data_IF_208445990430
#
_entry.id   IF_208445990430
#
_cell.length_a   1.000
_cell.length_b   1.000
_cell.length_c   1.000
_cell.angle_alpha   90.00
_cell.angle_beta   90.00
_cell.angle_gamma   90.00
#
_symmetry.space_group_name_H-M   'P 1'
#
loop_
_entity.id
_entity.type
_entity.pdbx_description
1 polymer ?
#
# COMPACT_ATOMS: atom_id res chain seq x y z
N UNK A 1 1.10 -5.67 5.21
CA UNK A 1 1.50 -4.96 6.46
C UNK A 1 2.94 -4.07 5.84
N UNK A 2 2.75 -2.79 5.70
CA UNK A 2 4.69 -2.41 5.17
C UNK A 2 5.56 -2.76 6.02
N UNK A 3 5.82 -3.05 6.79
CA UNK A 3 6.87 -3.83 7.47
C UNK A 3 7.09 -4.99 6.94
N UNK A 4 6.30 -5.74 7.03
CA UNK A 4 6.06 -7.30 6.33
C UNK A 4 6.66 -7.07 5.01
N UNK A 5 6.07 -6.46 4.06
CA UNK A 5 6.53 -6.08 2.41
C UNK A 5 7.94 -5.65 2.64
N UNK A 6 8.68 -4.87 3.32
CA UNK A 6 9.69 -4.34 3.26
C UNK A 6 10.96 -5.52 3.93
N UNK A 7 10.58 -6.08 4.90
CA UNK A 7 11.36 -6.94 5.12
C UNK A 7 11.71 -8.25 4.43
N UNK A 8 10.46 -8.65 3.63
CA UNK A 8 10.54 -9.86 2.38
C UNK A 8 11.48 -9.40 1.65
N UNK A 9 11.05 -7.83 0.73
CA UNK A 9 12.28 -7.46 0.03
C UNK A 9 13.04 -7.63 0.18
N UNK A 10 13.57 -7.28 1.21
CA UNK A 10 15.31 -7.66 1.76
C UNK A 10 15.81 -8.87 1.59
N UNK A 11 14.99 -9.31 2.35
CA UNK A 11 14.91 -10.90 2.45
C UNK A 11 15.54 -11.63 0.91
N UNK A 12 14.84 -11.59 0.34
CA UNK A 12 14.22 -12.16 -1.14
C UNK A 12 14.76 -11.68 -2.24
N UNK A 13 14.95 -10.57 -2.08
CA UNK A 13 15.20 -9.11 -3.51
C UNK A 13 16.53 -8.48 -3.64
N UNK A 14 17.20 -8.47 -2.06
CA UNK A 14 18.48 -7.30 -1.72
C UNK A 14 19.37 -8.84 -1.03
N UNK A 15 19.42 -9.20 -0.13
CA UNK A 15 20.41 -9.68 0.79
C UNK A 15 20.40 -10.82 -0.31
N UNK A 16 20.24 -12.19 -1.07
CA UNK A 16 20.93 -12.76 -1.60
C UNK A 16 21.69 -12.64 -2.74
N UNK A 17 21.56 -11.13 -3.39
CA UNK A 17 22.70 -10.85 -4.00
C UNK A 17 23.68 -10.09 -3.88
N UNK A 18 23.34 -8.98 -2.45
CA UNK A 18 24.94 -7.83 -2.43
C UNK A 18 24.82 -7.87 -0.71
N UNK A 19 24.06 -9.01 -0.08
CA UNK A 19 23.95 -8.81 1.41
C UNK A 19 25.70 -9.50 1.94
N UNK A 20 26.56 -10.45 0.83
CA UNK A 20 27.49 -10.54 1.24
C UNK A 20 28.58 -9.60 1.07
N UNK A 21 28.31 -8.56 0.72
CA UNK A 21 29.27 -7.24 0.02
C UNK A 21 29.85 -6.65 1.11
N UNK A 22 30.87 -6.21 1.67
CA UNK A 22 30.75 -4.78 2.40
C UNK A 22 30.58 -3.92 1.70
N UNK A 23 29.68 -3.10 2.63
CA UNK A 23 29.24 -2.05 2.04
C UNK A 23 29.53 -0.52 1.32
N UNK A 24 30.63 -0.69 2.44
CA UNK A 24 31.53 0.26 2.06
C UNK A 24 32.56 -0.02 0.52
N UNK A 25 32.50 -1.25 0.20
CA UNK A 25 33.25 -1.90 -1.04
C UNK A 25 32.05 -1.53 -2.32
N UNK A 26 31.03 -1.78 -1.84
CA UNK A 26 29.70 -1.90 -3.23
C UNK A 26 29.84 -0.48 -4.21
N UNK A 27 30.03 -1.36 -5.30
CA UNK A 27 29.73 0.09 -6.38
C UNK A 27 28.53 0.06 -7.29
N UNK A 28 28.76 1.31 -8.07
CA UNK A 28 27.71 1.17 -9.40
C UNK A 28 27.57 0.13 -10.49
N UNK A 29 28.39 -0.46 -10.44
CA UNK A 29 28.07 -1.68 -11.24
C UNK A 29 27.63 -3.08 -10.42
N UNK A 30 28.17 -3.28 -9.66
CA UNK A 30 27.39 -4.33 -8.61
C UNK A 30 25.64 -3.74 -8.33
N UNK A 31 25.45 -2.76 -8.25
CA UNK A 31 23.89 -2.37 -8.73
C UNK A 31 23.22 -2.66 -9.82
N UNK A 32 24.40 -2.59 -11.08
CA UNK A 32 23.81 -2.74 -12.42
C UNK A 32 23.69 -4.58 -12.19
N UNK A 33 24.05 -4.89 -12.33
CA UNK A 33 23.91 -6.66 -12.06
C UNK A 33 23.32 -6.75 -11.43
N UNK A 34 23.02 -6.53 -10.09
CA UNK A 34 21.85 -6.63 -9.06
C UNK A 34 20.52 -6.53 -9.88
N UNK A 35 20.33 -5.09 -10.53
CA UNK A 35 19.51 -4.76 -11.18
C UNK A 35 18.74 -5.27 -12.48
N UNK A 36 19.70 -6.53 -12.75
CA UNK A 36 19.79 -7.03 -14.46
C UNK A 36 19.17 -8.46 -13.49
N UNK A 37 19.66 -9.21 -12.49
CA UNK A 37 19.05 -10.38 -12.32
C UNK A 37 17.50 -9.89 -11.39
N UNK A 38 17.56 -8.89 -10.72
CA UNK A 38 15.96 -8.35 -10.52
C UNK A 38 15.20 -8.59 -11.58
N UNK A 39 15.49 -8.16 -12.68
CA UNK A 39 14.35 -7.96 -14.05
C UNK A 39 14.33 -9.08 -14.49
N UNK A 40 15.27 -9.91 -14.81
CA UNK A 40 15.32 -11.43 -15.37
C UNK A 40 14.57 -12.36 -14.52
N UNK A 41 14.03 -12.16 -13.30
CA UNK A 41 12.85 -13.06 -12.51
C UNK A 41 11.32 -12.38 -12.87
N UNK A 42 11.16 -13.59 -12.86
CA UNK A 42 9.66 -13.68 -12.69
C UNK A 42 8.23 -13.80 -11.87
N UNK A 43 7.20 -13.57 -11.63
CA UNK A 43 6.66 -13.86 -10.79
C UNK A 43 6.14 -15.34 -10.63
N UNK A 44 5.34 -16.12 -9.42
CA UNK A 44 5.07 -17.37 -9.61
C UNK A 44 3.80 -17.67 -10.96
N UNK A 45 3.15 -16.35 -11.72
CA UNK A 45 2.80 -17.18 -13.09
C UNK A 45 3.37 -16.82 -14.10
N UNK A 46 4.62 -16.74 -13.99
CA UNK A 46 5.65 -16.50 -14.99
C UNK A 46 5.65 -15.02 -16.20
N UNK A 47 4.90 -14.27 -15.33
CA UNK A 47 4.85 -12.83 -16.04
C UNK A 47 5.98 -11.65 -14.90
N UNK A 48 6.56 -10.97 -16.04
CA UNK A 48 7.47 -10.40 -15.86
C UNK A 48 7.38 -9.65 -14.33
N UNK A 49 7.57 -8.82 -13.30
CA UNK A 49 7.58 -8.08 -12.30
C UNK A 49 7.46 -6.09 -13.01
N UNK A 50 6.63 -5.53 -12.32
CA UNK A 50 5.83 -4.51 -12.83
C UNK A 50 7.03 -3.82 -12.46
N UNK A 51 6.80 -2.32 -13.10
CA UNK A 51 8.07 -1.42 -13.23
C UNK A 51 8.24 -0.65 -12.15
N UNK A 52 6.63 -0.43 -11.41
CA UNK A 52 6.39 -0.37 -10.06
C UNK A 52 6.44 -0.55 -8.85
N UNK A 53 6.74 -2.25 -8.86
CA UNK A 53 7.13 -3.53 -8.14
C UNK A 53 8.97 -3.11 -8.05
N UNK A 54 9.50 -3.29 -9.22
CA UNK A 54 10.79 -3.07 -9.51
C UNK A 54 11.00 -1.77 -8.63
N UNK A 55 10.69 -0.58 -9.23
CA UNK A 55 10.83 1.02 -8.54
C UNK A 55 10.67 0.41 -6.89
N UNK A 56 9.99 -0.27 -6.38
CA UNK A 56 10.26 -0.68 -4.90
C UNK A 56 11.10 -1.29 -4.15
N UNK A 57 11.52 -2.08 -4.93
CA UNK A 57 12.39 -2.84 -4.54
C UNK A 57 13.75 -2.13 -4.59
N UNK A 58 14.03 -1.40 -5.61
CA UNK A 58 15.23 -0.52 -6.06
C UNK A 58 15.36 -0.05 -4.72
N UNK A 59 13.99 1.24 -4.23
CA UNK A 59 13.95 2.33 -3.42
C UNK A 59 14.35 1.58 -1.67
N UNK A 60 14.00 0.01 -1.64
CA UNK A 60 14.37 -0.32 -0.14
C UNK A 60 15.71 -0.23 0.01
N UNK A 61 17.10 -1.12 -0.92
CA UNK A 61 18.15 -1.10 -1.56
C UNK A 61 18.88 1.39 -1.03
N UNK A 62 18.11 1.34 -1.58
CA UNK A 62 18.26 3.42 -1.58
C UNK A 62 18.01 3.85 0.01
N UNK A 63 17.04 3.11 0.37
CA UNK A 63 16.55 3.60 1.58
C UNK A 63 17.73 3.13 3.19
N UNK A 64 18.09 1.78 2.59
CA UNK A 64 19.20 1.24 3.74
C UNK A 64 20.51 2.10 3.36
N UNK A 65 21.10 2.05 2.19
CA UNK A 65 22.23 2.86 1.74
C UNK A 65 22.16 4.26 2.11
N UNK A 66 21.02 5.17 2.13
CA UNK A 66 20.63 6.56 2.48
C UNK A 66 20.78 6.53 4.53
N UNK A 67 20.62 5.23 5.12
CA UNK A 67 20.73 5.07 6.46
C UNK A 67 22.13 5.23 6.35
N UNK A 68 22.33 4.37 5.92
CA UNK A 68 24.38 4.02 5.99
C UNK A 68 25.39 5.69 5.97
N UNK A 69 24.74 6.33 4.58
CA UNK A 69 25.58 7.44 4.37
C UNK A 69 24.89 8.65 5.84
N UNK A 70 23.89 8.28 6.49
CA UNK A 70 23.76 9.23 7.49
C UNK A 70 24.01 8.94 8.54
N UNK A 71 24.49 7.41 8.81
CA UNK A 71 24.57 6.75 10.10
C UNK A 71 25.66 6.61 10.39
N UNK A 72 26.98 5.79 9.31
CA UNK A 72 27.73 4.77 9.66
C UNK A 72 28.37 5.04 8.78
N UNK A 73 28.96 6.44 7.85
CA UNK A 73 30.05 7.43 7.80
C UNK A 73 30.13 6.79 6.03
N UNK A 74 29.18 6.31 5.10
CA UNK A 74 29.41 5.58 3.90
C UNK A 74 29.36 7.12 2.99
N UNK A 75 29.97 7.27 2.04
CA UNK A 75 30.34 7.97 1.56
C UNK A 75 29.37 9.06 0.83
N UNK A 76 28.59 8.17 0.07
CA UNK A 76 27.20 8.16 -1.18
C UNK A 76 26.52 6.62 -1.53
N UNK A 77 25.33 7.43 -1.96
CA UNK A 77 24.29 5.75 -1.82
C UNK A 77 24.76 5.49 -3.37
N UNK A 78 25.24 4.33 -3.54
CA UNK A 78 25.82 3.83 -4.93
C UNK A 78 24.21 3.71 -5.79
N UNK A 79 23.45 3.22 -5.06
CA UNK A 79 21.84 2.62 -5.52
C UNK A 79 21.34 4.41 -6.15
N UNK A 80 21.54 5.14 -5.23
CA UNK A 80 20.72 6.32 -5.94
C UNK A 80 21.65 6.76 -7.46
N UNK A 81 22.78 6.57 -7.71
CA UNK A 81 24.04 6.86 -8.93
C UNK A 81 23.44 6.36 -9.44
N UNK A 82 23.51 4.98 -9.62
CA UNK A 82 22.93 4.04 -10.24
C UNK A 82 21.43 4.24 -11.50
N UNK A 83 20.64 4.89 -10.73
CA UNK A 83 19.50 5.41 -11.06
C UNK A 83 18.61 3.95 -10.62
N UNK A 84 17.11 4.37 -10.86
CA UNK A 84 15.81 3.58 -10.24
C UNK A 84 15.76 2.51 -11.43
N UNK A 85 15.74 1.19 -11.27
CA UNK A 85 15.22 0.32 -12.20
C UNK A 85 13.79 -0.01 -13.15
N UNK A 86 13.17 0.71 -12.06
CA UNK A 86 11.47 1.32 -12.32
C UNK A 86 10.91 2.09 -12.52
N UNK A 87 10.40 2.35 -13.47
CA UNK A 87 9.53 3.61 -13.68
C UNK A 87 8.13 3.88 -12.67
N UNK A 88 7.79 4.87 -12.64
CA UNK A 88 5.70 5.23 -11.74
C UNK A 88 5.58 4.82 -13.29
N UNK A 89 4.52 4.27 -12.93
CA UNK A 89 3.36 3.86 -14.09
C UNK A 89 2.43 5.15 -14.17
N UNK A 90 2.24 6.32 -14.53
CA UNK A 90 0.77 7.00 -14.40
C UNK A 90 -0.49 6.07 -14.55
N UNK A 91 -1.29 5.76 -13.46
CA UNK A 91 -2.20 5.47 -13.17
C UNK A 91 -3.43 6.36 -13.85
N UNK A 92 -4.06 6.14 -14.96
CA UNK A 92 -5.43 6.40 -15.21
C UNK A 92 -6.20 5.98 -13.91
N UNK A 93 -6.36 7.11 -13.01
CA UNK A 93 -7.50 7.04 -11.96
C UNK A 93 -8.75 5.87 -12.90
N UNK A 94 -9.33 5.22 -13.03
CA UNK A 94 -10.53 4.69 -12.80
C UNK A 94 -11.38 5.29 -11.42
N UNK A 95 -12.58 5.28 -11.87
CA UNK A 95 -13.63 5.48 -11.19
C UNK A 95 -14.84 5.07 -11.68
N UNK A 96 -15.74 4.78 -10.78
CA UNK A 96 -17.20 4.62 -11.22
C UNK A 96 -18.21 5.22 -11.64
N UNK A 97 -18.68 5.61 -12.82
CA UNK A 97 -20.12 6.63 -12.67
C UNK A 97 -21.25 5.81 -11.81
N UNK A 98 -21.95 7.10 -11.28
CA UNK A 98 -23.12 6.73 -10.55
C UNK A 98 -23.89 5.84 -11.31
N UNK A 99 -24.33 5.75 -12.57
CA UNK A 99 -24.85 4.53 -13.43
C UNK A 99 -24.21 3.46 -13.54
N UNK A 100 -22.56 3.73 -13.29
CA UNK A 100 -22.40 2.16 -13.18
C UNK A 100 -22.39 1.54 -12.08
N UNK A 101 -22.17 2.18 -10.89
CA UNK A 101 -22.40 1.94 -9.86
C UNK A 101 -23.94 1.71 -8.87
N UNK A 102 -24.68 2.09 -9.94
CA UNK A 102 -26.56 1.67 -9.82
C UNK A 102 -26.63 0.54 -10.43
N UNK A 103 -25.77 0.14 -11.53
CA UNK A 103 -26.18 -1.26 -12.17
C UNK A 103 -25.27 -2.21 -11.24
N UNK A 104 -24.41 -2.01 -10.84
CA UNK A 104 -23.36 -3.04 -9.79
C UNK A 104 -24.23 -2.93 -8.69
N UNK A 105 -24.55 -2.36 -8.12
CA UNK A 105 -25.24 -2.77 -6.22
C UNK A 105 -26.56 -3.15 -6.22
N UNK A 106 -27.53 -3.10 -7.96
CA UNK A 106 -28.60 -4.31 -8.02
C UNK A 106 -28.17 -5.62 -7.78
N UNK A 107 -26.93 -5.80 -8.03
CA UNK A 107 -26.32 -7.52 -8.51
C UNK A 107 -26.30 -7.85 -7.09
N UNK A 108 -26.19 -7.01 -6.15
CA UNK A 108 -25.68 -7.29 -4.51
C UNK A 108 -26.48 -6.85 -3.99
N UNK A 109 -27.42 -6.88 -4.20
CA UNK A 109 -28.74 -6.42 -3.30
C UNK A 109 -29.66 -7.63 -2.30
N UNK A 110 -29.39 -9.03 -2.96
CA UNK A 110 -29.55 -10.39 -2.04
C UNK A 110 -28.52 -10.40 -0.96
N UNK A 111 -28.09 -9.44 -0.60
CA UNK A 111 -26.76 -9.38 0.01
C UNK A 111 -26.48 -8.79 1.00
N UNK A 112 -27.61 -7.94 2.39
CA UNK A 112 -27.20 -7.04 2.80
C UNK A 112 -26.25 -6.61 3.42
N UNK A 113 -25.73 -7.13 4.00
CA UNK A 113 -24.40 -7.18 4.17
C UNK A 113 -23.14 -6.45 3.43
N UNK A 114 -23.24 -7.21 2.19
CA UNK A 114 -22.55 -6.38 1.56
C UNK A 114 -23.04 -5.51 0.60
N UNK A 115 -24.17 -5.11 0.33
CA UNK A 115 -24.78 -4.14 0.16
C UNK A 115 -25.06 -2.67 0.85
N UNK A 116 -25.47 -3.13 1.89
CA UNK A 116 -24.84 -1.88 2.79
C UNK A 116 -23.43 -1.28 2.90
N UNK A 117 -23.01 -2.17 2.99
CA UNK A 117 -21.05 -1.96 2.99
C UNK A 117 -20.57 -0.94 1.63
N UNK A 118 -21.09 -1.73 0.33
CA UNK A 118 -20.76 -1.34 -1.07
C UNK A 118 -21.49 -0.10 -0.81
N UNK A 119 -22.84 0.43 -0.01
CA UNK A 119 -23.21 1.82 -0.25
C UNK A 119 -22.28 2.77 0.77
N UNK A 120 -22.14 2.19 1.90
CA UNK A 120 -21.01 3.16 2.83
C UNK A 120 -19.99 3.94 1.76
N UNK A 121 -19.50 2.79 1.22
CA UNK A 121 -17.66 2.95 0.41
C UNK A 121 -18.08 4.01 -0.61
N UNK A 122 -19.46 3.75 -1.35
CA UNK A 122 -19.50 4.90 -2.40
C UNK A 122 -19.43 6.15 -1.78
N UNK A 123 -20.79 6.37 -1.10
CA UNK A 123 -21.64 7.49 -0.61
C UNK A 123 -20.71 7.98 0.07
N UNK A 124 -19.88 7.75 1.39
CA UNK A 124 -19.17 7.93 2.18
C UNK A 124 -17.95 8.29 2.01
N UNK A 125 -17.39 7.59 0.99
CA UNK A 125 -16.20 7.68 0.44
C UNK A 125 -15.04 7.58 1.75
N UNK A 126 -15.22 6.12 2.38
CA UNK A 126 -14.47 5.50 3.44
C UNK A 126 -13.62 4.51 2.65
N UNK A 127 -12.36 4.44 3.31
CA UNK A 127 -11.41 2.93 2.98
C UNK A 127 -11.89 1.82 3.38
N UNK A 128 -11.44 0.94 3.04
CA UNK A 128 -12.11 -0.28 2.99
C UNK A 128 -11.80 -0.64 4.69
N UNK A 129 -10.18 -0.35 5.09
CA UNK A 129 -10.55 -0.81 6.65
C UNK A 129 -10.82 0.21 7.63
N UNK A 130 -11.51 1.20 7.26
CA UNK A 130 -11.63 2.24 7.91
C UNK A 130 -13.65 1.34 8.05
N UNK A 131 -14.18 1.17 7.13
CA UNK A 131 -15.33 0.43 6.69
C UNK A 131 -15.10 -0.73 8.07
N UNK A 132 -14.25 -1.88 7.61
CA UNK A 132 -14.26 -3.14 8.54
C UNK A 132 -14.36 -2.35 9.72
N UNK A 133 -13.52 -1.46 10.61
CA UNK A 133 -13.55 -0.88 11.59
C UNK A 133 -15.12 -0.49 11.97
N UNK A 134 -15.88 -0.18 11.58
CA UNK A 134 -17.29 0.51 12.11
C UNK A 134 -17.77 -0.58 12.99
N UNK A 135 -18.46 0.31 13.93
CA UNK A 135 -19.57 -0.48 14.87
C UNK A 135 -20.27 0.36 15.05
N UNK A 136 -21.51 0.05 15.44
CA UNK A 136 -23.10 1.17 15.68
C UNK A 136 -23.01 2.25 16.59
N UNK A 137 -21.65 2.34 17.28
CA UNK A 137 -21.55 3.50 17.93
C UNK A 137 -20.86 4.57 17.13
N UNK A 138 -20.42 4.12 16.01
CA UNK A 138 -20.01 5.18 15.18
C UNK A 138 -20.70 6.04 14.10
N UNK A 139 -22.17 5.47 14.28
CA UNK A 139 -22.89 5.85 13.94
C UNK A 139 -23.86 6.96 14.33
N UNK A 140 -24.31 8.44 13.97
CA UNK A 140 -25.35 9.47 14.93
C UNK A 140 -26.23 9.42 13.33
N UNK A 141 -27.39 8.57 13.69
CA UNK A 141 -28.78 8.53 12.97
C UNK A 141 -29.84 9.62 13.16
N UNK A 142 -29.51 10.02 14.10
CA UNK A 142 -30.41 11.83 14.53
C UNK A 142 -29.56 12.84 13.80
N UNK A 143 -28.51 12.76 13.21
CA UNK A 143 -28.03 13.86 13.24
C UNK A 143 -27.23 13.75 11.81
N UNK A 144 -27.47 12.06 11.23
CA UNK A 144 -27.00 11.69 9.87
C UNK A 144 -25.38 12.01 9.60
N UNK A 145 -24.87 11.13 10.53
CA UNK A 145 -23.48 11.62 11.16
C UNK A 145 -22.55 10.28 11.31
N UNK A 146 -21.76 9.87 10.33
CA UNK A 146 -21.04 8.92 10.67
C UNK A 146 -19.51 9.05 10.96
N UNK A 147 -18.63 8.71 12.31
CA UNK A 147 -17.62 8.95 12.54
C UNK A 147 -16.92 7.89 12.52
N UNK A 148 -15.63 9.14 11.64
CA UNK A 148 -14.56 7.56 11.01
C UNK A 148 -13.23 7.48 12.11
N UNK A 149 -12.79 7.04 13.29
CA UNK A 149 -11.86 7.22 13.90
C UNK A 149 -11.03 6.13 14.57
N UNK A 150 -11.04 4.71 13.51
CA UNK A 150 -10.26 3.80 13.34
C UNK A 150 -10.27 3.27 12.48
N UNK A 151 -9.46 2.25 12.19
CA UNK A 151 -9.14 1.47 10.87
C UNK A 151 -9.17 0.33 11.46
N UNK A 152 -9.31 -0.91 10.33
CA UNK A 152 -9.24 -2.14 10.41
C UNK A 152 -7.97 -2.82 9.60
N UNK A 153 -7.17 -3.68 9.65
CA UNK A 153 -6.36 -4.43 9.31
C UNK A 153 -5.75 -5.73 9.53
N UNK A 154 -5.44 -7.11 8.82
CA UNK A 154 -5.19 -8.57 9.34
C UNK A 154 -3.61 -8.03 9.02
N UNK A 155 -3.18 -8.59 9.94
CA UNK A 155 -1.76 -8.45 10.00
C UNK A 155 -0.96 -10.20 10.80
N UNK A 156 -0.22 -11.01 10.07
CA UNK A 156 0.24 -12.10 10.10
C UNK A 156 -1.08 -13.05 10.77
N UNK A 157 -2.09 -12.92 10.01
CA UNK A 157 -3.48 -13.65 10.33
C UNK A 157 -4.17 -13.29 11.95
N UNK A 158 -3.53 -12.01 12.08
CA UNK A 158 -4.63 -11.54 13.39
C UNK A 158 -4.97 -10.07 12.97
N UNK A 159 -6.51 -10.26 13.80
CA UNK A 159 -7.28 -8.87 13.09
C UNK A 159 -6.86 -7.86 14.11
N UNK A 160 -6.56 -6.79 13.66
CA UNK A 160 -6.37 -5.43 14.32
C UNK A 160 -7.23 -4.44 14.07
N UNK A 161 -7.94 -3.31 15.31
CA UNK A 161 -7.91 -2.28 14.83
C UNK A 161 -7.34 -1.44 15.98
N UNK A 162 -6.67 -0.44 14.49
CA UNK A 162 -6.20 0.59 15.17
C UNK A 162 -6.75 2.25 15.30
N UNK A 163 -5.79 3.37 15.44
CA UNK A 163 -5.92 4.44 15.46
C UNK A 163 -5.55 4.97 14.32
N UNK A 164 -6.09 6.18 13.10
CA UNK A 164 -5.54 6.30 11.84
C UNK A 164 -4.12 7.28 11.95
N UNK A 165 -3.55 6.80 10.89
CA UNK A 165 -2.11 7.42 10.88
C UNK A 165 -1.87 8.51 11.35
N UNK A 166 -2.63 9.33 10.81
CA UNK A 166 -2.45 10.87 11.01
C UNK A 166 -4.24 11.27 11.85
N UNK A 167 -4.03 12.28 12.68
CA UNK A 167 -5.39 13.57 12.85
C UNK A 167 -6.46 13.50 12.08
N UNK A 168 -5.54 14.01 10.60
CA UNK A 168 -6.40 14.40 9.66
C UNK A 168 -7.37 13.55 8.81
N UNK A 169 -6.91 12.47 9.09
CA UNK A 169 -7.65 11.19 9.12
C UNK A 169 -9.08 10.52 10.23
N UNK A 170 -9.14 11.30 11.41
CA UNK A 170 -10.24 11.56 12.05
C UNK A 170 -11.15 12.66 11.43
N UNK A 171 -12.39 12.35 11.08
CA UNK A 171 -13.48 12.75 10.64
C UNK A 171 -15.03 12.46 10.81
N UNK A 172 -15.76 13.24 10.66
CA UNK A 172 -17.35 13.31 10.32
C UNK A 172 -17.85 13.31 9.20
N UNK A 173 -18.53 12.35 8.77
CA UNK A 173 -19.42 12.30 7.37
C UNK A 173 -20.58 12.82 7.27
N UNK A 174 -21.39 13.85 6.58
CA UNK A 174 -22.56 13.43 6.77
C UNK A 174 -22.86 12.24 5.86
N UNK A 175 -23.81 11.68 6.37
CA UNK A 175 -24.26 10.43 5.72
C UNK A 175 -25.74 11.00 4.96
N UNK A 176 -25.78 10.40 3.48
CA UNK A 176 -27.13 10.86 2.63
C UNK A 176 -28.46 10.16 3.38
N UNK A 177 -29.56 10.41 3.70
CA UNK A 177 -31.05 10.30 4.64
C UNK A 177 -31.03 9.23 4.36
N UNK A 178 -30.79 8.64 2.88
CA UNK A 178 -31.05 7.14 2.74
C UNK A 178 -30.43 6.11 3.08
N UNK A 179 -29.34 6.68 3.63
CA UNK A 179 -28.43 5.65 4.18
C UNK A 179 -28.47 5.30 5.97
N UNK A 180 -29.11 6.97 6.56
CA UNK A 180 -29.58 6.66 7.66
C UNK A 180 -30.56 6.16 8.57
#
# INVERSE_FOLDING_TARGET
>A
NTWEEKENIILTKILPYIGKRKINELKITDVFEWQREIKSQTTKAGKSFSQSYLKTIHNQLSAMLNHAVRYYGLKWNVASKAGNMGSGTERKVDFWTQKEYQKFIEQVSDKPQSFYGFEILYWCGLRIGELLALTPKDFDFENNILKVTKSYKRVRGEDIVTDPKTQKSIRNIVMPNFLA
#
